data_IF_672348625879
#
_entry.id   IF_672348625879
#
_cell.length_a   1.000
_cell.length_b   1.000
_cell.length_c   1.000
_cell.angle_alpha   90.00
_cell.angle_beta   90.00
_cell.angle_gamma   90.00
#
_symmetry.space_group_name_H-M   'P 1'
#
loop_
_entity.id
_entity.type
_entity.pdbx_description
1 polymer ?
#
# COMPACT_ATOMS: atom_id res chain seq x y z
N UNK A 1 -2.71 -23.14 23.42
CA UNK A 1 -3.59 -21.60 23.10
C UNK A 1 -3.60 -21.07 22.11
N UNK A 2 -4.54 -20.74 21.86
CA UNK A 2 -4.39 -20.10 20.16
C UNK A 2 -3.40 -19.21 20.17
N UNK A 3 -2.88 -18.21 19.06
CA UNK A 3 -1.91 -17.31 18.82
C UNK A 3 -3.25 -16.19 18.44
N UNK A 4 -2.64 -15.17 19.17
CA UNK A 4 -3.40 -13.85 18.91
C UNK A 4 -3.94 -13.62 17.42
N UNK A 5 -5.14 -13.54 16.93
CA UNK A 5 -5.86 -13.06 15.67
C UNK A 5 -4.72 -11.82 15.15
N UNK A 6 -4.99 -11.68 13.67
CA UNK A 6 -4.55 -10.56 12.91
C UNK A 6 -5.62 -10.20 12.25
N UNK A 7 -6.38 -8.65 12.40
CA UNK A 7 -7.52 -8.50 11.69
C UNK A 7 -6.99 -7.43 10.99
N UNK A 8 -6.95 -6.83 9.69
CA UNK A 8 -6.89 -5.66 8.56
C UNK A 8 -7.60 -5.58 7.31
N UNK A 9 -8.31 -3.91 7.45
CA UNK A 9 -8.93 -4.23 6.15
C UNK A 9 -8.23 -3.48 5.30
N UNK A 10 -7.83 -4.30 3.81
CA UNK A 10 -7.40 -4.03 2.73
C UNK A 10 -8.07 -4.62 1.72
N UNK A 11 -7.92 -3.75 0.42
CA UNK A 11 -8.83 -4.63 -0.79
C UNK A 11 -7.02 -4.94 -1.59
N UNK A 12 -6.19 -4.83 -1.37
CA UNK A 12 -4.91 -4.56 -1.92
C UNK A 12 -4.18 -5.76 -1.73
N UNK A 13 -2.53 -5.57 -1.40
CA UNK A 13 -1.43 -6.41 -1.68
C UNK A 13 -1.25 -6.88 0.30
N UNK A 14 -1.12 -5.57 1.19
CA UNK A 14 -1.18 -6.04 2.62
C UNK A 14 -1.85 -7.44 2.90
N UNK A 15 -2.99 -7.70 2.52
CA UNK A 15 -3.97 -8.72 2.86
C UNK A 15 -3.19 -10.03 2.34
N UNK A 16 -2.80 -10.08 1.37
CA UNK A 16 -1.90 -11.34 0.65
C UNK A 16 -0.61 -11.85 1.57
N UNK A 17 0.40 -10.67 1.88
CA UNK A 17 1.22 -10.60 2.69
C UNK A 17 1.31 -11.35 4.18
N UNK A 18 -0.10 -10.49 4.60
CA UNK A 18 -0.87 -10.89 6.37
C UNK A 18 -1.21 -12.43 6.29
N UNK A 19 -1.95 -12.84 5.50
CA UNK A 19 -2.26 -14.15 4.84
C UNK A 19 -1.30 -15.38 5.12
N UNK A 20 0.12 -15.07 3.90
CA UNK A 20 1.14 -15.85 4.28
C UNK A 20 1.80 -15.95 5.37
N UNK A 21 1.89 -14.65 6.05
CA UNK A 21 2.71 -14.36 7.47
C UNK A 21 2.41 -14.86 8.35
N UNK A 22 0.97 -15.02 8.73
CA UNK A 22 -0.06 -15.27 9.72
C UNK A 22 -0.20 -16.72 9.73
N UNK A 23 -0.41 -17.18 8.10
CA UNK A 23 -0.21 -18.45 7.97
C UNK A 23 0.82 -19.53 8.64
N UNK A 24 2.00 -18.68 8.79
CA UNK A 24 3.54 -19.68 8.67
C UNK A 24 3.42 -19.40 10.26
N UNK A 25 3.25 -18.32 10.73
CA UNK A 25 3.32 -18.04 11.93
C UNK A 25 2.61 -18.50 12.82
N UNK A 26 1.32 -19.39 12.77
CA UNK A 26 0.06 -19.93 13.61
C UNK A 26 -0.95 -18.50 13.52
N UNK A 27 -1.02 -17.53 13.42
CA UNK A 27 -2.64 -16.91 14.16
C UNK A 27 -3.01 -16.61 13.06
N UNK A 28 -4.25 -16.56 13.37
CA UNK A 28 -5.36 -16.80 12.75
C UNK A 28 -5.48 -15.26 11.99
N UNK A 29 -5.72 -15.07 10.59
CA UNK A 29 -5.72 -13.95 9.77
C UNK A 29 -7.32 -13.72 9.72
N UNK A 30 -7.87 -12.41 9.75
CA UNK A 30 -9.07 -11.84 9.00
C UNK A 30 -8.98 -10.50 8.47
N UNK A 31 -9.56 -11.43 7.12
CA UNK A 31 -9.54 -10.12 6.14
C UNK A 31 -10.60 -9.39 5.95
N UNK A 32 -11.10 -7.90 6.33
CA UNK A 32 -12.13 -7.61 6.31
C UNK A 32 -12.25 -6.60 4.67
N UNK A 33 -12.97 -6.83 4.11
CA UNK A 33 -13.30 -6.35 2.91
C UNK A 33 -14.87 -5.85 2.30
N UNK A 34 -15.18 -4.64 1.68
CA UNK A 34 -16.21 -4.59 1.02
C UNK A 34 -16.25 -5.97 0.20
N UNK A 35 -18.03 -6.12 -0.15
CA UNK A 35 -18.13 -6.98 -1.45
C UNK A 35 -18.32 -6.17 -3.00
N UNK A 36 -18.32 -4.94 -2.57
CA UNK A 36 -17.59 -4.25 -3.84
C UNK A 36 -16.82 -4.19 -4.22
N UNK A 37 -15.76 -5.11 -3.97
CA UNK A 37 -14.74 -5.37 -4.20
C UNK A 37 -14.82 -6.85 -5.42
N UNK A 38 -13.35 -6.90 -6.51
CA UNK A 38 -13.90 -8.34 -7.48
C UNK A 38 -13.94 -9.08 -6.23
N UNK A 39 -14.60 -10.52 -7.35
CA UNK A 39 -14.88 -11.26 -6.74
C UNK A 39 -13.89 -12.82 -6.60
N UNK A 40 -12.65 -11.74 -7.47
CA UNK A 40 -11.13 -12.97 -7.38
C UNK A 40 -10.48 -13.09 -5.71
N UNK A 41 -10.94 -11.33 -5.09
CA UNK A 41 -9.90 -11.41 -3.90
C UNK A 41 -10.48 -12.43 -2.97
N UNK A 42 -11.58 -12.53 -2.63
CA UNK A 42 -11.81 -13.18 -1.65
C UNK A 42 -11.18 -14.68 -1.60
N UNK A 43 -11.48 -15.32 -2.79
CA UNK A 43 -11.00 -16.57 -2.89
C UNK A 43 -9.65 -16.78 -2.99
N UNK A 44 -9.12 -15.84 -3.01
CA UNK A 44 -7.47 -15.86 -3.03
C UNK A 44 -6.90 -15.94 -1.91
N UNK A 45 -7.24 -14.93 -0.62
CA UNK A 45 -7.32 -15.02 0.95
C UNK A 45 -7.88 -16.03 1.13
N UNK A 46 -9.38 -16.90 1.02
CA UNK A 46 -9.29 -18.13 1.72
C UNK A 46 -8.36 -19.39 1.20
N UNK A 47 -8.03 -19.47 -0.31
CA UNK A 47 -6.51 -20.07 -0.47
C UNK A 47 -5.39 -20.40 0.25
N UNK A 48 -4.99 -19.14 0.77
CA UNK A 48 -3.92 -19.22 1.89
C UNK A 48 -4.05 -18.77 3.11
N UNK A 49 -5.39 -19.13 3.51
CA UNK A 49 -5.80 -19.56 4.77
C UNK A 49 -6.37 -18.58 5.80
N UNK A 50 -6.84 -17.59 5.25
CA UNK A 50 -7.40 -16.15 5.76
C UNK A 50 -8.63 -16.53 6.28
N UNK A 51 -9.35 -16.10 7.37
CA UNK A 51 -10.61 -15.73 7.10
C UNK A 51 -11.19 -14.69 6.53
N UNK A 52 -12.65 -14.62 5.57
CA UNK A 52 -12.80 -13.38 5.02
C UNK A 52 -13.78 -12.90 5.54
N UNK A 53 -14.37 -11.78 5.95
CA UNK A 53 -15.61 -11.28 6.16
C UNK A 53 -15.69 -10.18 5.44
N UNK A 54 -17.17 -10.57 4.10
CA UNK A 54 -17.74 -9.57 3.71
C UNK A 54 -18.11 -8.62 4.15
N UNK A 55 -18.27 -7.37 4.14
CA UNK A 55 -19.32 -6.35 4.33
C UNK A 55 -19.92 -5.83 3.19
N UNK A 56 -21.38 -5.89 3.17
CA UNK A 56 -22.35 -5.12 2.32
C UNK A 56 -21.94 -3.88 2.08
N UNK A 57 -22.37 -3.28 0.96
CA UNK A 57 -21.59 -2.07 0.34
C UNK A 57 -22.92 -1.23 1.06
N UNK A 58 -23.04 0.30 1.05
CA UNK A 58 -24.17 1.37 1.39
C UNK A 58 -24.85 0.94 0.82
N UNK A 59 -26.33 1.42 0.99
CA UNK A 59 -27.36 1.60 -0.16
C UNK A 59 -27.32 2.61 -1.03
N UNK A 60 -27.06 2.11 -2.61
CA UNK A 60 -26.59 3.17 -3.65
C UNK A 60 -25.86 2.93 -4.10
N UNK A 61 -24.61 2.31 -3.53
CA UNK A 61 -23.04 1.72 -4.00
C UNK A 61 -23.52 1.68 -5.38
N UNK A 62 -22.06 1.46 -6.32
CA UNK A 62 -22.43 0.74 -7.36
C UNK A 62 -21.60 -0.78 -7.25
N UNK A 63 -22.17 -1.80 -7.82
CA UNK A 63 -21.59 -3.11 -7.34
C UNK A 63 -20.29 -2.70 -8.13
N UNK A 64 -19.21 -3.86 -7.64
CA UNK A 64 -18.07 -3.99 -8.06
C UNK A 64 -17.42 -2.11 -8.10
N UNK A 65 -17.46 -1.25 -7.61
CA UNK A 65 -16.86 -0.22 -7.21
C UNK A 65 -16.69 0.21 -5.45
N UNK A 66 -16.07 0.49 -4.77
CA UNK A 66 -15.65 0.62 -3.71
C UNK A 66 -15.82 2.01 -3.37
N UNK A 67 -16.64 2.93 -2.68
CA UNK A 67 -17.32 4.23 -1.87
C UNK A 67 -16.13 4.37 -0.85
N UNK A 68 -15.88 5.73 -0.49
CA UNK A 68 -15.62 6.04 0.87
C UNK A 68 -16.46 5.91 2.20
N UNK A 69 -17.87 5.87 1.86
CA UNK A 69 -18.90 5.26 2.61
C UNK A 69 -18.85 3.88 2.76
N UNK A 70 -18.69 2.80 1.88
CA UNK A 70 -18.10 1.30 1.78
C UNK A 70 -17.18 0.96 2.26
N UNK A 71 -15.91 2.49 2.78
CA UNK A 71 -14.73 1.58 3.17
C UNK A 71 -15.31 1.76 4.50
N UNK A 72 -15.33 2.95 5.10
CA UNK A 72 -16.48 3.15 7.04
C UNK A 72 -17.37 2.12 7.30
N UNK A 73 -17.89 1.20 6.62
CA UNK A 73 -18.25 0.15 7.07
C UNK A 73 -16.92 -0.85 7.45
N UNK A 74 -16.88 -1.10 6.21
CA UNK A 74 -15.66 -1.66 6.47
C UNK A 74 -14.36 -1.53 7.54
N UNK A 75 -14.13 -0.17 7.80
CA UNK A 75 -13.33 0.09 9.34
C UNK A 75 -13.82 -0.31 10.32
N UNK A 76 -15.15 -0.04 10.68
CA UNK A 76 -16.27 0.09 11.70
C UNK A 76 -16.18 -1.53 11.71
N UNK A 77 -16.30 -2.35 11.14
CA UNK A 77 -16.66 -3.87 11.19
C UNK A 77 -15.02 -4.60 11.51
N UNK A 78 -14.21 -4.13 10.62
CA UNK A 78 -12.66 -4.48 11.54
C UNK A 78 -12.46 -4.29 12.91
N UNK A 79 -13.11 -3.00 13.41
CA UNK A 79 -12.75 -2.38 14.58
C UNK A 79 -13.81 -3.22 15.96
N UNK A 80 -15.15 -3.60 15.39
CA UNK A 80 -15.86 -4.26 16.19
C UNK A 80 -14.99 -5.77 16.02
N UNK A 81 -14.59 -6.61 15.45
CA UNK A 81 -13.51 -7.43 15.11
C UNK A 81 -12.23 -7.75 16.28
N UNK A 82 -11.50 -6.84 16.58
CA UNK A 82 -10.48 -6.48 16.91
C UNK A 82 -10.58 -6.34 18.65
N UNK A 83 -11.68 -5.46 18.27
CA UNK A 83 -12.25 -5.92 20.22
C UNK A 83 -13.04 -6.75 20.71
N UNK A 84 -14.05 -7.29 19.36
CA UNK A 84 -14.24 -9.13 20.03
C UNK A 84 -13.73 -10.28 20.36
N UNK A 85 -12.65 -10.51 19.25
CA UNK A 85 -11.69 -11.44 18.91
C UNK A 85 -10.43 -11.07 20.03
N UNK A 86 -10.12 -9.62 20.44
CA UNK A 86 -8.54 -9.42 20.90
C UNK A 86 -7.67 -9.17 19.77
N UNK A 87 -8.33 -9.55 18.58
CA UNK A 87 -7.16 -9.44 17.34
C UNK A 87 -6.11 -8.13 17.55
N UNK A 88 -5.07 -8.34 16.70
CA UNK A 88 -3.99 -7.39 16.63
C UNK A 88 -4.33 -6.71 15.23
N UNK A 89 -4.68 -5.43 15.41
CA UNK A 89 -5.05 -4.77 14.06
C UNK A 89 -3.55 -4.29 13.31
N UNK A 90 -3.39 -4.95 12.14
CA UNK A 90 -1.68 -4.49 11.73
C UNK A 90 -2.22 -3.24 11.22
N UNK A 91 -3.08 -2.25 10.82
CA UNK A 91 -3.22 -0.95 10.96
C UNK A 91 -2.03 -0.48 9.91
N UNK A 92 -2.02 -0.70 8.12
CA UNK A 92 -1.02 -0.28 7.42
C UNK A 92 -0.67 1.67 7.48
N UNK A 93 -1.73 2.17 7.91
CA UNK A 93 -2.08 3.85 8.33
C UNK A 93 -1.56 4.38 9.07
N UNK A 94 -1.37 3.94 10.50
CA UNK A 94 -0.77 4.10 11.53
C UNK A 94 0.08 3.83 12.35
N UNK A 95 0.47 2.38 11.91
CA UNK A 95 1.89 1.77 12.63
C UNK A 95 2.52 1.67 11.98
N UNK A 96 4.20 2.37 12.95
CA UNK A 96 5.60 2.61 12.55
C UNK A 96 5.89 1.74 11.54
N UNK A 97 5.79 0.51 11.86
CA UNK A 97 6.15 -1.11 11.25
C UNK A 97 6.20 -0.74 9.92
N UNK A 98 4.99 -0.18 9.44
CA UNK A 98 4.97 -0.07 8.22
C UNK A 98 6.41 0.80 7.18
N UNK A 99 6.26 2.04 7.69
CA UNK A 99 7.94 3.04 7.59
C UNK A 99 9.36 2.57 7.88
N UNK A 100 9.03 1.63 8.84
CA UNK A 100 10.33 1.31 9.33
C UNK A 100 10.57 -0.21 8.81
N UNK A 101 9.55 -1.24 8.20
CA UNK A 101 10.33 -2.17 7.07
C UNK A 101 11.02 -1.49 5.88
N UNK A 102 10.81 -0.18 5.35
CA UNK A 102 10.89 0.39 4.31
C UNK A 102 12.51 0.81 4.66
N UNK A 103 12.44 1.79 5.84
CA UNK A 103 13.85 1.87 6.29
C UNK A 103 15.08 0.92 6.37
N UNK A 104 14.44 0.17 7.04
CA UNK A 104 15.70 -1.45 7.72
C UNK A 104 15.83 -2.07 6.98
N UNK A 105 15.12 -2.12 5.77
CA UNK A 105 14.46 -3.09 4.54
C UNK A 105 15.04 -2.35 3.27
N UNK A 106 13.81 -2.38 2.67
CA UNK A 106 14.15 -1.66 1.41
C UNK A 106 15.71 -0.34 0.89
N UNK A 107 14.98 0.37 1.82
CA UNK A 107 16.10 1.14 1.48
C UNK A 107 17.77 1.26 2.21
N UNK A 108 17.84 0.00 2.89
CA UNK A 108 19.21 -0.52 3.20
C UNK A 108 19.63 -1.01 2.12
N UNK A 109 18.68 -2.23 1.54
CA UNK A 109 18.72 -2.51 0.05
C UNK A 109 19.33 -1.60 -1.29
N UNK A 110 18.39 -0.87 -0.96
CA UNK A 110 18.51 0.27 -2.38
C UNK A 110 20.32 0.89 -2.45
N UNK A 111 20.54 1.23 -1.28
CA UNK A 111 21.73 1.67 -0.56
C UNK A 111 22.90 0.52 -1.32
N UNK A 112 22.62 -0.76 -0.46
CA UNK A 112 23.92 -1.38 -0.50
C UNK A 112 23.83 -1.85 -2.23
N UNK A 113 22.91 -2.32 -3.14
CA UNK A 113 22.86 -2.65 -4.22
C UNK A 113 23.49 -1.85 -5.21
N UNK A 114 23.57 -0.33 -4.58
CA UNK A 114 23.68 0.95 -5.90
C UNK A 114 25.50 1.01 -5.12
N UNK A 115 26.02 0.56 -4.14
CA UNK A 115 26.93 1.26 -3.67
C UNK A 115 27.36 2.33 -3.09
N UNK A 116 25.90 3.08 -2.44
CA UNK A 116 25.64 4.60 -2.50
C UNK A 116 25.42 5.29 -3.94
N UNK A 117 25.55 4.73 -5.00
CA UNK A 117 25.14 5.79 -6.35
C UNK A 117 23.63 5.81 -6.28
N UNK A 118 23.05 6.09 -5.71
CA UNK A 118 21.84 6.68 -5.79
C UNK A 118 21.85 8.47 -5.48
N UNK A 119 21.41 9.04 -7.18
CA UNK A 119 21.03 10.58 -6.78
C UNK A 119 19.86 10.89 -6.87
N UNK A 120 18.59 9.75 -7.45
CA UNK A 120 17.02 9.86 -7.36
C UNK A 120 16.50 8.93 -6.24
N UNK A 121 15.11 8.92 -5.62
CA UNK A 121 14.15 8.20 -5.56
C UNK A 121 12.78 8.65 -5.77
N UNK A 122 11.57 7.66 -7.03
CA UNK A 122 10.92 8.02 -7.06
C UNK A 122 9.65 6.84 -6.79
N UNK A 123 8.26 7.43 -6.10
CA UNK A 123 7.51 6.14 -5.99
C UNK A 123 6.35 6.63 -6.46
N UNK A 124 4.96 5.97 -6.29
CA UNK A 124 3.55 5.95 -6.44
C UNK A 124 3.61 5.82 -5.18
N UNK A 125 2.58 6.61 -4.76
CA UNK A 125 2.62 6.92 -2.95
C UNK A 125 0.66 5.91 -2.99
N UNK A 126 0.79 4.94 -2.26
CA UNK A 126 -0.58 4.48 -1.40
C UNK A 126 -0.35 4.65 0.14
N UNK A 127 -0.60 3.66 1.18
CA UNK A 127 -0.32 4.01 2.40
C UNK A 127 1.16 5.01 2.74
N UNK A 128 2.15 5.74 2.10
CA UNK A 128 3.01 6.52 2.17
C UNK A 128 4.31 5.74 2.79
N UNK A 129 4.34 4.44 3.79
CA UNK A 129 5.47 3.69 4.22
C UNK A 129 6.54 3.47 3.78
N UNK A 130 6.31 3.37 2.25
CA UNK A 130 7.66 2.90 1.47
C UNK A 130 8.22 4.44 0.93
N UNK A 131 7.69 5.42 0.46
CA UNK A 131 7.88 6.72 0.52
C UNK A 131 8.99 7.25 1.77
N UNK A 132 7.86 7.17 3.06
CA UNK A 132 9.01 7.59 3.90
C UNK A 132 9.93 7.00 4.67
N UNK A 133 10.27 5.71 4.92
CA UNK A 133 11.14 4.56 5.08
C UNK A 133 12.39 4.48 4.21
N UNK A 134 12.22 4.81 3.02
CA UNK A 134 13.42 4.68 1.71
C UNK A 134 14.02 6.08 1.69
N UNK A 135 12.87 7.18 1.94
CA UNK A 135 13.62 8.32 1.46
C UNK A 135 14.44 8.63 3.50
N UNK A 136 13.56 8.88 4.37
CA UNK A 136 14.22 8.72 5.52
C UNK A 136 16.14 8.17 5.36
N UNK A 137 16.12 6.91 5.42
CA UNK A 137 17.37 5.89 4.97
C UNK A 137 18.26 6.73 4.25
N UNK A 138 17.55 6.94 3.23
CA UNK A 138 18.38 7.36 1.90
C UNK A 138 19.22 9.15 2.54
N UNK A 139 18.35 9.95 2.78
CA UNK A 139 18.72 10.99 3.35
C UNK A 139 19.43 11.00 4.32
N UNK A 140 19.39 9.81 5.48
CA UNK A 140 20.70 9.66 6.45
C UNK A 140 22.29 9.89 5.83
N UNK A 141 21.71 9.03 5.10
CA UNK A 141 23.14 8.55 4.24
C UNK A 141 24.02 8.86 3.22
N UNK A 142 22.97 9.86 2.55
CA UNK A 142 23.26 10.55 1.33
C UNK A 142 22.24 11.76 1.25
N UNK A 143 22.41 13.17 2.01
CA UNK A 143 21.35 14.30 2.25
C UNK A 143 21.11 15.00 0.31
N UNK A 144 22.26 14.86 -0.32
CA UNK A 144 21.65 15.23 -1.64
C UNK A 144 21.08 14.42 -2.45
N UNK A 145 20.45 13.18 -2.08
CA UNK A 145 19.51 12.37 -2.77
C UNK A 145 18.30 12.93 -2.77
N UNK A 146 17.43 12.82 -4.27
CA UNK A 146 16.24 13.92 -4.55
C UNK A 146 15.20 12.55 -4.38
N UNK A 147 14.53 12.76 -3.81
CA UNK A 147 12.63 12.23 -3.64
C UNK A 147 11.78 12.50 -3.77
N UNK A 148 11.33 12.12 -4.93
CA UNK A 148 9.95 12.41 -5.70
C UNK A 148 8.55 11.67 -5.39
N UNK A 149 7.43 12.20 -5.43
CA UNK A 149 6.22 11.45 -5.10
C UNK A 149 5.40 11.75 -6.34
N UNK A 150 4.73 10.29 -6.81
CA UNK A 150 4.32 10.75 -8.16
C UNK A 150 2.55 10.13 -7.51
N UNK A 151 1.90 10.97 -8.09
CA UNK A 151 0.42 10.83 -7.73
C UNK A 151 -0.43 10.65 -9.42
N UNK A 152 -1.56 10.49 -9.38
CA UNK A 152 -2.45 10.25 -10.64
C UNK A 152 -3.31 12.35 -10.49
N UNK A 153 -2.56 12.37 -12.26
CA UNK A 153 -3.48 13.54 -12.58
C UNK A 153 -5.00 13.65 -12.47
N UNK A 154 -5.52 14.80 -11.55
CA UNK A 154 -6.54 14.98 -11.13
C UNK A 154 -6.63 14.52 -9.69
N UNK A 155 -5.96 13.72 -9.36
CA UNK A 155 -6.09 13.22 -7.54
C UNK A 155 -4.79 14.09 -7.12
N UNK A 156 -4.09 14.48 -7.15
CA UNK A 156 -2.50 14.84 -6.49
C UNK A 156 -2.77 15.43 -5.18
N UNK A 157 -3.28 15.08 -4.11
CA UNK A 157 -3.52 15.69 -2.74
C UNK A 157 -2.40 16.10 -2.23
N UNK A 158 -0.91 15.74 -2.05
CA UNK A 158 0.39 15.73 -1.92
C UNK A 158 1.04 16.76 -2.41
N UNK A 159 0.90 16.88 -3.40
CA UNK A 159 1.32 18.40 -4.31
C UNK A 159 0.11 19.16 -4.30
N UNK A 160 -0.72 18.81 -3.32
CA UNK A 160 -1.87 20.25 -2.75
C UNK A 160 -2.67 20.98 -3.85
N UNK A 161 -3.07 19.76 -4.94
CA UNK A 161 -3.93 20.72 -5.99
C UNK A 161 -5.36 19.84 -6.07
N UNK A 162 -5.72 21.08 -6.69
CA UNK A 162 -7.05 20.94 -6.91
C UNK A 162 -7.49 19.78 -7.45
N UNK A 163 -8.29 18.84 -6.54
CA UNK A 163 -9.01 17.22 -7.14
C UNK A 163 -10.30 17.50 -7.91
N UNK A 164 -9.84 17.36 -8.82
CA UNK A 164 -10.83 16.87 -10.11
C UNK A 164 -11.42 15.39 -10.55
N UNK A 165 -10.78 14.71 -10.04
CA UNK A 165 -10.64 13.14 -10.09
C UNK A 165 -9.86 12.33 -9.21
N UNK A 166 -10.83 12.02 -8.33
CA UNK A 166 -11.00 11.09 -7.49
C UNK A 166 -10.98 9.76 -7.47
N UNK A 167 -11.73 9.77 -8.74
CA UNK A 167 -11.80 7.73 -9.40
C UNK A 167 -10.82 7.90 -10.49
N UNK A 168 -9.44 7.67 -9.91
CA UNK A 168 -7.98 7.34 -10.86
C UNK A 168 -8.00 5.94 -11.47
N UNK A 169 -8.27 5.16 -12.77
CA UNK A 169 -7.69 3.90 -12.63
C UNK A 169 -6.59 3.13 -11.65
N UNK A 170 -5.71 4.22 -11.70
CA UNK A 170 -4.27 3.27 -10.89
C UNK A 170 -4.42 2.58 -9.71
N UNK A 171 -4.25 1.18 -9.41
CA UNK A 171 -4.41 0.75 -8.45
C UNK A 171 -3.50 0.78 -7.09
N UNK A 172 -3.40 1.03 -5.83
CA UNK A 172 -2.48 0.73 -4.70
C UNK A 172 -2.34 1.76 -4.30
N UNK A 173 -2.38 2.69 -4.66
CA UNK A 173 -2.21 4.29 -4.06
C UNK A 173 -3.30 5.12 -4.55
N UNK A 174 -2.70 6.69 -4.39
CA UNK A 174 -3.57 7.63 -4.71
C UNK A 174 -4.90 7.93 -3.88
N UNK A 175 -4.73 7.41 -2.80
CA UNK A 175 -6.14 7.86 -1.89
C UNK A 175 -6.67 9.29 -1.93
N UNK A 176 -6.23 10.06 -2.49
CA UNK A 176 -7.06 11.57 -2.24
C UNK A 176 -6.99 11.87 -0.54
N UNK A 177 -6.12 11.10 0.22
CA UNK A 177 -5.82 11.28 1.70
C UNK A 177 -4.83 12.48 1.54
N UNK A 178 -5.17 13.53 2.37
CA UNK A 178 -4.37 14.76 2.93
C UNK A 178 -3.30 14.50 4.10
N UNK A 179 -4.13 14.22 4.86
CA UNK A 179 -3.81 14.38 6.60
C UNK A 179 -3.01 12.66 6.71
N UNK A 180 -1.63 12.32 6.79
CA UNK A 180 -0.96 11.01 7.23
C UNK A 180 -0.15 11.10 8.05
N UNK A 181 -0.22 10.10 8.98
CA UNK A 181 1.11 10.96 10.37
C UNK A 181 2.58 10.66 9.77
N UNK A 182 2.85 9.58 8.49
CA UNK A 182 4.28 9.00 8.59
C UNK A 182 4.94 10.18 7.51
N UNK A 183 4.31 10.90 6.77
CA UNK A 183 4.70 12.08 5.69
C UNK A 183 5.32 12.76 6.75
N UNK A 184 4.68 13.79 7.73
CA UNK A 184 5.05 14.55 8.63
C UNK A 184 6.99 14.62 8.72
N UNK A 185 7.28 15.91 8.75
CA UNK A 185 8.75 15.49 8.60
C UNK A 185 9.38 14.99 7.47
N UNK A 186 8.97 14.40 6.77
CA UNK A 186 9.60 13.86 5.22
C UNK A 186 10.14 14.47 4.28
N UNK A 187 11.29 15.01 3.60
CA UNK A 187 11.48 15.73 2.75
C UNK A 187 10.82 15.35 1.21
N UNK A 188 10.58 16.16 0.43
CA UNK A 188 10.04 15.86 -1.05
C UNK A 188 10.69 16.70 -1.68
N UNK A 189 11.22 16.97 -2.84
CA UNK A 189 11.69 17.42 -3.56
C UNK A 189 11.64 17.86 -4.37
N UNK A 190 9.94 16.63 -4.82
CA UNK A 190 8.89 17.27 -5.89
C UNK A 190 8.05 16.00 -6.14
N UNK A 191 7.31 16.89 -6.79
CA UNK A 191 6.08 15.88 -7.21
C UNK A 191 5.38 15.26 -8.80
N UNK A 192 5.46 14.68 -9.42
CA UNK A 192 4.89 14.26 -10.30
C UNK A 192 3.80 13.69 -10.60
N UNK A 193 3.33 14.09 -11.80
CA UNK A 193 1.97 13.53 -12.10
C UNK A 193 1.26 12.47 -13.60
N UNK A 194 1.19 11.80 -13.28
CA UNK A 194 0.86 10.50 -14.36
C UNK A 194 -0.27 10.42 -14.56
N UNK A 195 -0.78 10.14 -15.95
CA UNK A 195 -2.44 9.24 -16.29
C UNK A 195 -2.36 8.33 -15.97
N UNK A 196 -3.68 7.28 -15.89
CA UNK A 196 -3.88 6.06 -16.05
C UNK A 196 -3.22 5.48 -17.76
N UNK A 197 -3.50 6.21 -18.52
CA UNK A 197 -2.90 6.20 -19.71
C UNK A 197 -1.74 5.56 -19.58
N UNK A 198 -1.10 6.78 -19.34
CA UNK A 198 0.85 6.60 -19.69
C UNK A 198 1.38 5.72 -18.22
N UNK A 199 0.30 5.03 -17.04
CA UNK A 199 1.12 4.36 -15.84
C UNK A 199 0.35 2.98 -17.09
N UNK A 200 -0.57 2.90 -17.92
CA UNK A 200 -0.94 1.41 -18.58
C UNK A 200 -0.48 1.31 -19.44
N UNK A 201 0.64 2.39 -19.99
CA UNK A 201 1.76 2.42 -21.10
C UNK A 201 2.83 1.78 -20.59
N UNK A 202 3.52 2.41 -19.42
CA UNK A 202 4.50 2.18 -18.79
C UNK A 202 4.64 0.74 -18.10
N UNK A 203 3.80 -0.21 -17.79
CA UNK A 203 3.61 -1.36 -17.63
C UNK A 203 3.61 -2.19 -18.43
N UNK A 204 3.26 -1.66 -19.53
CA UNK A 204 2.98 -2.66 -21.00
C UNK A 204 4.81 -2.66 -21.29
N UNK A 205 4.94 -1.37 -21.25
CA UNK A 205 6.52 -1.02 -21.52
C UNK A 205 7.60 -1.97 -20.95
N UNK A 206 7.44 -1.63 -19.42
CA UNK A 206 8.27 -2.88 -18.62
C UNK A 206 8.37 -4.22 -19.07
N UNK A 207 6.80 -4.87 -19.54
CA UNK A 207 6.37 -5.99 -19.54
C UNK A 207 7.21 -6.71 -20.69
N UNK A 208 7.77 -5.49 -22.10
CA UNK A 208 8.45 -6.48 -23.07
C UNK A 208 9.67 -5.98 -23.47
N UNK A 209 10.29 -5.25 -22.69
CA UNK A 209 11.28 -4.43 -22.64
C UNK A 209 12.60 -4.64 -21.84
N UNK A 210 12.11 -5.26 -20.28
CA UNK A 210 13.05 -5.70 -19.43
C UNK A 210 13.25 -7.50 -19.86
N UNK A 211 14.29 -7.00 -20.48
CA UNK A 211 15.44 -8.58 -20.65
C UNK A 211 16.33 -8.40 -19.35
N UNK A 212 15.66 -9.37 -18.14
CA UNK A 212 16.49 -9.69 -17.09
C UNK A 212 17.80 -10.53 -17.04
N UNK A 213 18.88 -9.60 -17.68
CA UNK A 213 20.18 -10.12 -17.72
C UNK A 213 20.23 -11.59 -16.62
N UNK A 214 20.46 -12.77 -17.11
CA UNK A 214 21.02 -13.57 -15.89
C UNK A 214 21.69 -13.11 -15.01
N UNK A 215 21.11 -13.34 -13.52
CA UNK A 215 22.28 -13.14 -12.54
C UNK A 215 23.17 -13.69 -12.46
N UNK A 216 24.65 -13.69 -12.97
CA UNK A 216 25.56 -14.25 -12.77
C UNK A 216 25.78 -15.42 -11.23
N UNK A 217 26.04 -16.98 -11.53
CA UNK A 217 25.66 -17.44 -10.41
C UNK A 217 26.98 -16.82 -9.11
N UNK A 218 26.86 -16.63 -8.17
CA UNK A 218 28.02 -16.65 -7.33
C UNK A 218 28.96 -17.89 -7.00
#
# INVERSE_FOLDING_TARGET
MRCQPVVELTSGNTRTGLSIVCAIKGHPFIAVISRGNSIERAPMMLALGAEVVLVDQMPGSVPGQVSGPDLALVEQKAKEIEMERGAFRADQFTRDGNWMAHHDGTGAELWQQTDGHIDGFVNFVGPRGTYAGVTKKLESLKPSVKCFIVEPVGAAVLAKEQVTQAEHPIQGGGYVMPDLVYLKDVPVDGYLQVTGDQAREGARLLATSLVVSPVAPT
#
